data_IF_861317644135
#
_entry.id   IF_861317644135
#
_cell.length_a   1.000
_cell.length_b   1.000
_cell.length_c   1.000
_cell.angle_alpha   90.00
_cell.angle_beta   90.00
_cell.angle_gamma   90.00
#
_symmetry.space_group_name_H-M   'P 1'
#
loop_
_entity.id
_entity.type
_entity.pdbx_description
1 polymer ?
#
# COMPACT_ATOMS: atom_id res chain seq x y z
N UNK A 1 -1.69 -2.09 7.40
CA UNK A 1 -2.45 -1.95 6.70
C UNK A 1 -3.49 -0.47 6.68
N UNK A 2 -3.72 0.14 5.59
CA UNK A 2 -4.31 1.11 5.92
C UNK A 2 -6.03 1.01 6.28
N UNK A 3 -6.75 -0.42 5.77
CA UNK A 3 -7.63 -0.75 6.32
C UNK A 3 -8.04 -2.26 6.74
N UNK A 4 -8.90 -2.62 7.68
CA UNK A 4 -9.30 -3.85 8.35
C UNK A 4 -9.57 -5.04 6.25
N UNK A 5 -8.93 -5.53 6.07
CA UNK A 5 -8.92 -6.09 4.82
C UNK A 5 -8.22 -8.11 5.00
N UNK A 6 -8.16 -8.34 3.58
CA UNK A 6 -7.38 -9.30 2.94
C UNK A 6 -6.57 -8.88 2.19
N UNK A 7 -5.31 -9.61 2.10
CA UNK A 7 -4.50 -9.46 0.69
C UNK A 7 -5.01 -9.98 -0.36
N UNK A 8 -4.61 -9.24 -0.93
CA UNK A 8 -5.03 -9.94 -2.58
C UNK A 8 -4.20 -10.62 -3.11
N UNK A 9 -2.74 -9.98 -3.17
CA UNK A 9 -1.48 -10.22 -3.78
C UNK A 9 -0.75 -9.55 -2.90
N UNK A 10 0.57 -10.02 -2.75
CA UNK A 10 1.75 -9.78 -2.72
C UNK A 10 2.64 -9.97 -3.84
N UNK A 11 3.01 -9.05 -4.63
CA UNK A 11 3.69 -8.63 -6.08
C UNK A 11 5.31 -9.21 -5.65
N UNK A 12 5.93 -10.23 -6.86
CA UNK A 12 7.30 -11.36 -7.00
C UNK A 12 8.38 -10.28 -6.67
N UNK A 13 8.47 -9.27 -6.62
CA UNK A 13 9.59 -8.34 -6.32
C UNK A 13 9.33 -7.12 -4.89
N UNK A 14 8.04 -7.91 -4.20
CA UNK A 14 7.87 -7.19 -2.68
C UNK A 14 7.34 -5.52 -2.68
N UNK A 15 7.43 -4.89 -3.82
CA UNK A 15 7.26 -3.66 -3.88
C UNK A 15 5.72 -3.10 -3.93
N UNK A 16 4.98 -4.08 -4.28
CA UNK A 16 3.45 -3.70 -3.80
C UNK A 16 2.35 -5.10 -3.24
N UNK A 17 1.64 -4.28 -2.74
CA UNK A 17 0.81 -5.20 -2.44
C UNK A 17 -0.81 -4.83 -2.10
N UNK A 18 -1.56 -5.69 -2.48
CA UNK A 18 -3.24 -5.29 -2.64
C UNK A 18 -3.57 -5.84 -1.69
N UNK A 19 -4.95 -5.01 -1.43
CA UNK A 19 -5.37 -5.48 0.00
C UNK A 19 -6.97 -5.32 -0.58
N UNK A 20 -8.02 -6.17 -0.35
CA UNK A 20 -9.65 -6.35 -0.86
C UNK A 20 -10.02 -5.97 1.27
N UNK A 21 -10.50 -4.52 1.14
CA UNK A 21 -11.61 -4.02 2.24
C UNK A 21 -12.34 -4.55 2.70
N UNK A 22 -12.68 -4.51 3.87
CA UNK A 22 -14.52 -5.51 4.19
C UNK A 22 -15.21 -4.54 3.65
N UNK A 23 -15.46 -3.59 3.03
CA UNK A 23 -16.63 -2.60 1.81
C UNK A 23 -16.45 -3.23 0.69
N UNK A 24 -15.17 -4.57 0.33
CA UNK A 24 -15.24 -4.71 -1.06
C UNK A 24 -14.60 -4.04 -2.14
N UNK A 25 -13.80 -3.07 -1.21
CA UNK A 25 -12.87 -2.08 -2.02
C UNK A 25 -11.70 -2.21 -2.25
N UNK A 26 -11.10 -2.64 -3.47
CA UNK A 26 -9.45 -2.96 -3.82
C UNK A 26 -8.83 -2.00 -3.66
N UNK A 27 -7.67 -2.01 -2.45
CA UNK A 27 -6.52 -1.13 -2.54
C UNK A 27 -5.27 -1.73 -3.10
N UNK A 28 -4.53 -0.67 -4.07
CA UNK A 28 -3.41 -0.95 -4.27
C UNK A 28 -2.34 -0.29 -3.97
N UNK A 29 -1.61 -0.77 -3.22
CA UNK A 29 -0.61 0.11 -2.15
C UNK A 29 0.96 0.06 -3.58
N UNK A 30 1.53 0.59 -4.05
CA UNK A 30 2.90 0.67 -4.98
C UNK A 30 3.99 1.51 -4.28
N UNK A 31 4.62 1.26 -3.78
CA UNK A 31 5.92 1.47 -3.11
C UNK A 31 6.79 2.34 -4.50
N UNK A 32 6.89 3.79 -4.45
CA UNK A 32 7.87 3.82 -5.36
C UNK A 32 7.19 3.79 -7.02
N UNK A 33 8.74 4.68 -7.71
CA UNK A 33 8.29 4.03 -9.70
C UNK A 33 9.08 3.39 -9.64
N UNK A 34 8.99 2.62 -10.65
CA UNK A 34 9.99 1.50 -11.39
C UNK A 34 10.64 0.62 -10.23
N UNK A 35 10.22 0.30 -8.88
CA UNK A 35 10.65 -0.15 -7.94
C UNK A 35 10.31 -1.90 -8.54
N UNK A 36 9.53 -2.37 -9.13
CA UNK A 36 9.90 -3.23 -9.82
C UNK A 36 11.54 -4.35 -10.18
N UNK A 37 11.86 -3.40 -10.79
CA UNK A 37 13.31 -3.14 -11.15
C UNK A 37 14.62 -3.38 -10.30
N UNK A 38 14.41 -3.17 -9.23
CA UNK A 38 15.01 -3.31 -8.02
C UNK A 38 14.93 -4.68 -7.47
N UNK A 39 14.19 -5.69 -7.92
CA UNK A 39 14.24 -7.74 -7.78
C UNK A 39 14.13 -7.69 -5.99
N UNK A 40 13.43 -7.16 -5.75
CA UNK A 40 12.96 -7.13 -4.20
C UNK A 40 14.07 -6.62 -3.28
N UNK A 41 15.39 -6.03 -3.89
CA UNK A 41 16.13 -5.00 -2.85
C UNK A 41 15.63 -4.42 -2.42
N UNK A 42 15.83 -4.15 -1.00
CA UNK A 42 15.45 -3.00 0.09
C UNK A 42 14.37 -4.06 0.79
N UNK A 43 13.21 -4.27 0.02
CA UNK A 43 12.10 -4.30 0.80
C UNK A 43 11.86 -6.17 1.16
N UNK A 44 11.23 -5.67 2.72
CA UNK A 44 10.86 -6.81 3.16
C UNK A 44 9.28 -6.92 3.91
N UNK A 45 8.43 -8.11 3.43
CA UNK A 45 7.58 -8.11 3.56
C UNK A 45 7.04 -9.04 4.64
N UNK A 46 5.84 -8.54 5.77
CA UNK A 46 5.66 -9.31 6.38
C UNK A 46 3.82 -10.09 6.23
N UNK A 47 3.43 -9.76 5.22
CA UNK A 47 2.36 -10.61 4.73
C UNK A 47 2.66 -11.85 3.42
N UNK A 48 1.06 -12.44 3.51
CA UNK A 48 0.97 -13.05 2.41
C UNK A 48 -0.39 -13.17 1.73
N UNK A 49 -0.59 -13.34 0.35
CA UNK A 49 -1.85 -13.48 -0.14
C UNK A 49 -2.32 -14.35 1.14
N UNK A 50 -3.97 -14.29 0.68
CA UNK A 50 -5.11 -14.77 1.54
C UNK A 50 -4.97 -14.40 3.31
N UNK A 51 -3.81 -13.41 3.56
CA UNK A 51 -3.77 -13.37 5.15
C UNK A 51 -4.85 -12.02 5.23
N UNK A 52 -5.44 -12.19 6.43
CA UNK A 52 -6.33 -11.51 7.30
C UNK A 52 -5.53 -10.20 8.08
N UNK A 53 -5.72 -9.25 7.38
CA UNK A 53 -4.79 -8.00 8.17
C UNK A 53 -5.92 -7.01 8.39
N UNK A 54 -5.54 -6.39 10.07
CA UNK A 54 -6.21 -5.35 10.34
C UNK A 54 -5.79 -3.80 10.61
N UNK A 55 -6.18 -2.46 10.67
CA UNK A 55 -6.02 -1.48 10.33
C UNK A 55 -4.34 -1.05 11.29
N UNK A 56 -3.78 -0.49 10.17
CA UNK A 56 -2.47 0.05 11.49
C UNK A 56 -1.59 -1.02 11.51
N UNK A 57 -2.20 -2.91 10.95
CA UNK A 57 -0.75 -3.36 11.16
C UNK A 57 0.49 -3.34 9.98
N UNK A 58 1.91 -3.71 10.27
CA UNK A 58 3.03 -3.82 9.77
C UNK A 58 2.15 -4.64 8.44
N UNK A 59 3.14 -4.38 7.06
CA UNK A 59 3.02 -5.18 5.90
C UNK A 59 4.37 -5.08 5.20
N UNK A 60 4.46 -3.86 4.89
CA UNK A 60 6.29 -3.90 4.08
C UNK A 60 6.87 -2.50 5.10
N UNK A 61 8.32 -3.72 5.24
CA UNK A 61 9.29 -2.53 5.84
C UNK A 61 10.26 -2.00 4.11
N UNK A 62 10.63 -0.97 3.85
CA UNK A 62 11.48 -0.71 2.86
C UNK A 62 12.87 -0.10 3.57
N UNK A 63 13.85 -0.37 2.84
CA UNK A 63 15.46 0.31 3.22
C UNK A 63 15.17 2.01 2.22
N UNK A 64 15.00 2.91 2.69
CA UNK A 64 14.51 4.27 1.76
C UNK A 64 15.74 4.66 1.45
N UNK A 65 16.75 4.47 2.45
CA UNK A 65 18.12 5.19 1.96
C UNK A 65 19.04 4.12 0.96
N UNK A 66 19.00 2.90 1.06
CA UNK A 66 19.58 1.61 -0.13
C UNK A 66 18.90 1.84 -1.66
N UNK A 67 17.31 2.29 -1.23
CA UNK A 67 16.56 2.72 -2.71
C UNK A 67 16.64 3.76 -3.58
N UNK A 68 16.58 4.93 -2.51
CA UNK A 68 16.38 6.08 -3.05
C UNK A 68 16.93 6.67 -4.26
N UNK A 69 18.43 6.10 -4.36
CA UNK A 69 19.12 6.56 -5.54
C UNK A 69 19.10 5.47 -7.32
N UNK A 70 18.29 4.64 -6.68
CA UNK A 70 18.07 3.33 -7.85
C UNK A 70 17.07 3.70 -8.47
N UNK A 71 15.94 4.74 -7.76
CA UNK A 71 14.57 4.70 -8.74
C UNK A 71 14.47 5.90 -8.68
N UNK A 72 13.77 6.30 -10.26
CA UNK A 72 13.05 7.66 -10.23
C UNK A 72 11.88 8.76 -9.26
N UNK A 73 11.86 7.68 -8.54
CA UNK A 73 11.06 8.02 -6.91
C UNK A 73 10.64 7.01 -5.85
N UNK A 74 10.72 7.88 -4.72
CA UNK A 74 10.11 7.05 -3.45
C UNK A 74 8.75 7.06 -3.55
N UNK A 75 7.93 8.49 -4.16
CA UNK A 75 6.41 8.18 -4.23
C UNK A 75 5.82 6.89 -3.92
N UNK A 76 4.81 6.75 -2.79
CA UNK A 76 3.58 6.17 -2.43
C UNK A 76 2.68 5.97 -3.04
N UNK A 77 1.89 5.87 -4.39
CA UNK A 77 0.61 5.87 -5.27
C UNK A 77 -0.16 4.40 -3.85
N UNK A 78 -1.39 5.39 -4.23
CA UNK A 78 -2.80 4.32 -3.01
C UNK A 78 -3.37 4.42 -3.74
N UNK A 79 -3.80 3.47 -4.41
CA UNK A 79 -4.89 3.39 -5.82
C UNK A 79 -5.80 2.83 -4.88
N UNK A 80 -7.29 3.14 -5.48
CA UNK A 80 -8.57 2.37 -5.70
C UNK A 80 -8.87 1.60 -6.47
N UNK A 81 -8.52 0.67 -7.04
CA UNK A 81 -8.64 -0.22 -7.85
C UNK A 81 -9.97 -0.43 -8.90
N UNK A 82 -10.90 -0.23 -7.88
CA UNK A 82 -12.94 0.19 -8.06
C UNK A 82 -13.44 1.01 -6.97
N UNK A 83 -14.58 1.80 -7.58
CA UNK A 83 -15.01 2.19 -6.17
C UNK A 83 -16.00 1.93 -6.46
N UNK A 84 -17.01 1.21 -7.42
CA UNK A 84 -18.27 0.60 -7.02
C UNK A 84 -19.10 1.72 -6.92
N UNK A 85 -19.29 2.97 -7.31
CA UNK A 85 -20.04 3.96 -7.51
C UNK A 85 -19.71 4.87 -5.80
N UNK A 86 -18.82 4.76 -5.06
CA UNK A 86 -18.56 4.91 -4.13
C UNK A 86 -18.01 5.95 -4.37
N UNK A 87 -17.79 7.96 -3.69
CA UNK A 87 -16.98 8.67 -3.87
C UNK A 87 -16.25 9.04 -2.91
N UNK A 88 -15.00 9.59 -2.56
CA UNK A 88 -14.33 9.27 -1.35
C UNK A 88 -13.85 10.77 -1.17
N UNK A 89 -13.60 11.36 -0.06
CA UNK A 89 -12.71 12.86 0.43
C UNK A 89 -11.40 12.01 1.14
N UNK A 90 -10.35 13.27 1.11
CA UNK A 90 -9.08 13.00 1.60
C UNK A 90 -8.56 14.56 2.05
N UNK A 91 -7.43 14.02 3.02
CA UNK A 91 -6.85 15.18 3.42
C UNK A 91 -5.78 15.59 2.51
N UNK A 92 -5.50 16.73 2.66
CA UNK A 92 -4.00 17.10 1.95
C UNK A 92 -3.18 17.67 3.48
N UNK A 93 -2.27 17.34 3.17
CA UNK A 93 -1.06 17.80 3.93
C UNK A 93 -0.22 16.37 4.70
N UNK A 94 0.64 16.84 5.61
CA UNK A 94 1.39 15.39 6.40
C UNK A 94 0.27 14.61 7.29
N UNK A 95 0.70 13.47 6.96
CA UNK A 95 -0.14 12.77 7.86
C UNK A 95 0.66 11.56 8.45
N UNK A 96 0.16 10.93 9.18
CA UNK A 96 1.32 9.97 10.28
C UNK A 96 0.71 8.52 10.26
N UNK A 97 2.13 7.75 10.05
CA UNK A 97 1.79 6.29 10.03
C UNK A 97 0.47 5.97 10.99
N UNK A 98 -0.42 4.86 10.82
CA UNK A 98 -1.75 4.77 11.49
C UNK A 98 -2.89 5.75 11.95
N UNK A 99 -2.49 7.22 11.52
CA UNK A 99 -3.65 8.32 11.29
C UNK A 99 -4.97 7.65 10.61
N UNK A 100 -5.46 7.92 11.35
CA UNK A 100 -6.95 7.84 10.83
C UNK A 100 -7.91 8.79 10.17
N UNK A 101 -9.24 8.25 9.17
CA UNK A 101 -9.38 9.08 8.20
C UNK A 101 -8.75 10.03 7.38
N UNK A 102 -7.51 9.47 6.93
CA UNK A 102 -6.25 10.17 5.97
C UNK A 102 -7.29 10.55 4.17
N UNK A 103 -8.07 9.19 4.22
CA UNK A 103 -8.75 8.85 3.02
C UNK A 103 -10.44 8.29 3.72
N UNK A 104 -11.26 9.08 3.21
CA UNK A 104 -12.79 8.58 3.58
C UNK A 104 -13.71 8.29 2.55
N UNK A 105 -14.29 7.01 2.37
CA UNK A 105 -15.17 6.44 1.41
C UNK A 105 -16.14 6.75 1.51
N UNK A 106 -17.09 7.15 0.93
CA UNK A 106 -18.54 6.97 1.15
C UNK A 106 -19.80 6.46 0.04
#
# INVERSE_FOLDING_TARGET
SPVDGTITAVFPTKHAISIKSKSGVEILIHFGLDTVNLNGEGFQVYVEEGSVVKAGEILLKVNIEEIKNKVPSVVVPIIFMELNGKSFSYNIGKVAAKEQNVITLK
#
